data_IF_613673052583
#
_entry.id   IF_613673052583
#
_cell.length_a   1.000
_cell.length_b   1.000
_cell.length_c   1.000
_cell.angle_alpha   90.00
_cell.angle_beta   90.00
_cell.angle_gamma   90.00
#
_symmetry.space_group_name_H-M   'P 1'
#
loop_
_entity.id
_entity.type
_entity.pdbx_description
1 polymer ?
#
# COMPACT_ATOMS: atom_id res chain seq x y z
N UNK A 1 24.50 5.04 -10.48
CA UNK A 1 23.34 6.00 -10.48
C UNK A 1 22.75 5.86 -9.22
N UNK A 2 22.68 7.51 -8.99
CA UNK A 2 22.85 7.61 -7.25
C UNK A 2 21.82 8.48 -7.13
N UNK A 3 21.25 7.97 -5.66
CA UNK A 3 19.99 8.47 -4.83
C UNK A 3 19.71 9.93 -5.70
N UNK A 4 18.69 10.50 -6.36
CA UNK A 4 18.22 11.51 -6.67
C UNK A 4 18.08 12.49 -4.75
N UNK A 5 17.64 12.40 -4.12
CA UNK A 5 17.26 12.82 -2.75
C UNK A 5 17.55 11.59 -1.40
N UNK A 6 18.09 12.53 -0.34
CA UNK A 6 18.86 11.91 0.84
C UNK A 6 17.38 11.66 1.61
N UNK A 7 16.29 12.35 1.75
CA UNK A 7 15.13 12.25 2.74
C UNK A 7 13.55 12.41 2.40
N UNK A 8 13.25 13.21 1.59
CA UNK A 8 12.47 13.43 1.19
C UNK A 8 11.30 12.39 0.20
N UNK A 9 12.28 11.22 -0.20
CA UNK A 9 11.53 10.23 -1.18
C UNK A 9 10.01 10.69 -1.98
N UNK A 10 8.83 9.98 -1.86
CA UNK A 10 7.68 10.03 -2.79
C UNK A 10 7.49 11.41 -2.95
N UNK A 11 7.70 12.13 -1.22
CA UNK A 11 6.84 13.92 -0.99
C UNK A 11 8.50 14.66 -2.00
N UNK A 12 8.91 14.36 -2.92
CA UNK A 12 9.78 15.15 -4.18
C UNK A 12 9.40 16.52 -4.44
N UNK A 13 7.46 15.72 -5.44
CA UNK A 13 7.17 17.25 -6.12
C UNK A 13 6.39 17.58 -5.33
N UNK A 14 6.59 18.09 -3.83
CA UNK A 14 5.60 18.90 -3.24
C UNK A 14 6.79 20.38 -2.93
N UNK A 15 7.92 20.10 -3.63
CA UNK A 15 8.79 21.26 -3.01
C UNK A 15 8.75 21.85 -1.24
N UNK A 16 8.83 22.83 -1.21
CA UNK A 16 8.95 23.40 0.01
C UNK A 16 7.55 23.57 0.65
N UNK A 17 6.47 22.93 -0.07
CA UNK A 17 4.58 23.38 0.59
C UNK A 17 4.60 22.30 1.53
N UNK A 18 3.47 22.78 2.21
CA UNK A 18 2.63 22.01 3.36
C UNK A 18 3.52 21.76 4.19
N UNK A 19 4.70 21.56 5.00
CA UNK A 19 5.56 21.98 6.29
C UNK A 19 5.71 19.82 6.22
N UNK A 20 6.57 19.83 7.19
CA UNK A 20 7.36 18.37 7.80
C UNK A 20 6.52 17.57 7.94
N UNK A 21 5.31 17.63 8.85
CA UNK A 21 4.31 16.77 9.27
C UNK A 21 3.62 16.01 8.31
N UNK A 22 2.86 16.83 7.45
CA UNK A 22 1.94 16.56 6.61
C UNK A 22 3.14 15.57 5.56
N UNK A 23 4.04 15.98 5.24
CA UNK A 23 4.95 15.24 4.06
C UNK A 23 5.17 13.83 4.32
N UNK A 24 5.80 13.92 5.77
CA UNK A 24 6.01 12.59 6.36
C UNK A 24 5.09 11.49 6.52
N UNK A 25 3.59 12.06 7.18
CA UNK A 25 2.70 10.99 7.10
C UNK A 25 2.65 10.77 5.41
N UNK A 26 2.50 11.37 4.36
CA UNK A 26 2.13 11.44 2.99
C UNK A 26 3.52 9.90 2.53
N UNK A 27 4.49 10.36 2.89
CA UNK A 27 5.44 9.33 2.34
C UNK A 27 5.20 8.05 3.19
N UNK A 28 4.90 7.88 4.76
CA UNK A 28 4.80 6.61 5.10
C UNK A 28 3.47 5.97 4.25
N UNK A 29 2.48 6.44 4.27
CA UNK A 29 1.25 6.00 3.13
C UNK A 29 1.40 5.66 1.65
N UNK A 30 2.31 6.30 1.27
CA UNK A 30 2.55 5.80 -0.12
C UNK A 30 4.18 5.17 -0.20
N UNK A 31 4.47 4.95 0.82
CA UNK A 31 5.86 3.78 0.74
C UNK A 31 5.37 2.63 0.83
N UNK A 32 4.26 2.32 1.67
CA UNK A 32 3.23 1.19 1.71
C UNK A 32 2.50 1.09 0.93
N UNK A 33 1.59 2.02 0.56
CA UNK A 33 0.86 1.14 -0.59
C UNK A 33 1.68 0.78 -2.26
N UNK A 34 3.14 1.31 -2.46
CA UNK A 34 4.05 1.27 -3.19
C UNK A 34 4.83 -0.41 -3.23
N UNK A 35 4.42 -0.77 -1.82
CA UNK A 35 5.45 -1.43 -1.49
C UNK A 35 4.96 -3.04 -2.63
N UNK A 36 5.92 -4.14 -2.44
CA UNK A 36 5.17 -4.99 -3.35
C UNK A 36 4.44 -6.21 -2.17
N UNK A 37 3.12 -6.46 -2.60
CA UNK A 37 2.00 -6.73 -1.30
C UNK A 37 2.05 -8.70 -1.97
N UNK A 38 1.82 -9.53 -1.10
CA UNK A 38 1.79 -10.99 -1.46
C UNK A 38 0.25 -11.32 -1.82
N UNK A 39 0.14 -11.74 -2.83
CA UNK A 39 -1.21 -12.41 -3.65
C UNK A 39 -1.75 -13.11 -2.74
N UNK A 40 -2.81 -13.01 -1.99
CA UNK A 40 -4.07 -14.43 -1.36
C UNK A 40 -4.12 -15.48 -2.42
N UNK A 41 -3.93 -15.52 -3.66
CA UNK A 41 -4.07 -16.61 -4.17
C UNK A 41 -3.28 -17.31 -4.81
N UNK A 42 -1.84 -16.78 -5.30
CA UNK A 42 -0.81 -17.31 -5.75
C UNK A 42 0.48 -17.10 -4.62
N UNK A 43 0.29 -16.42 -3.62
CA UNK A 43 1.67 -16.78 -2.94
C UNK A 43 2.42 -15.29 -3.00
N UNK A 44 2.62 -14.83 -4.32
CA UNK A 44 3.66 -14.14 -4.94
C UNK A 44 3.46 -12.44 -4.93
N UNK A 45 4.54 -11.80 -4.37
CA UNK A 45 4.47 -10.38 -4.05
C UNK A 45 4.86 -9.34 -5.45
N UNK A 46 3.50 -9.68 -6.00
CA UNK A 46 2.87 -8.81 -7.26
C UNK A 46 1.92 -7.97 -7.27
N UNK A 47 0.96 -8.20 -6.11
CA UNK A 47 -0.15 -6.96 -6.05
C UNK A 47 0.34 -5.62 -6.29
N UNK A 48 -0.62 -4.79 -6.89
CA UNK A 48 -0.58 -3.39 -7.60
C UNK A 48 -2.50 -2.97 -6.85
N UNK A 49 -2.25 -1.87 -6.67
CA UNK A 49 -3.85 -1.10 -6.55
C UNK A 49 -4.24 -0.69 -7.93
N UNK A 50 -5.25 -0.97 -8.44
CA UNK A 50 -6.17 -0.68 -9.55
C UNK A 50 -7.04 0.32 -8.86
N UNK A 51 -7.48 0.49 -8.03
CA UNK A 51 -8.64 1.85 -7.91
C UNK A 51 -8.73 2.35 -6.10
N UNK A 52 -9.44 3.03 -5.72
CA UNK A 52 -8.99 3.21 -4.20
C UNK A 52 -10.68 1.82 -3.88
N UNK A 53 -9.43 0.70 -2.92
CA UNK A 53 -10.04 -0.30 -2.38
C UNK A 53 -10.19 -1.93 -3.34
N UNK A 54 -9.62 -1.69 -4.22
CA UNK A 54 -9.20 -2.83 -5.44
C UNK A 54 -7.93 -2.63 -5.92
N UNK A 55 -7.60 -3.91 -5.46
CA UNK A 55 -6.22 -4.79 -5.80
C UNK A 55 -6.04 -5.58 -6.71
N UNK A 56 -5.18 -5.80 -7.62
CA UNK A 56 -5.13 -6.74 -8.59
C UNK A 56 -3.69 -6.93 -8.69
N UNK A 57 -3.63 -8.68 -8.65
CA UNK A 57 -2.19 -9.32 -8.54
C UNK A 57 -1.98 -9.61 -10.20
N UNK A 58 -0.52 -8.45 -10.73
CA UNK A 58 -0.30 -8.51 -12.01
C UNK A 58 0.29 -9.62 -12.47
N UNK A 59 0.29 -11.09 -11.55
CA UNK A 59 1.10 -12.46 -12.01
C UNK A 59 -0.63 -12.92 -12.87
N UNK A 60 -1.22 -13.33 -11.29
CA UNK A 60 -1.98 -14.34 -12.02
C UNK A 60 -3.66 -13.74 -12.37
N UNK A 61 -3.64 -12.30 -12.61
CA UNK A 61 -4.98 -11.35 -12.51
C UNK A 61 -6.02 -11.21 -11.78
N UNK A 62 -5.75 -11.90 -10.46
CA UNK A 62 -6.80 -11.88 -9.21
C UNK A 62 -6.94 -10.67 -8.70
N UNK A 63 -8.16 -10.26 -8.88
CA UNK A 63 -8.76 -8.80 -8.17
C UNK A 63 -9.18 -9.38 -7.21
N UNK A 64 -9.19 -8.18 -6.02
CA UNK A 64 -9.73 -8.13 -4.14
C UNK A 64 -9.70 -6.62 -3.93
N UNK A 65 -11.01 -6.85 -3.01
CA UNK A 65 -11.44 -6.10 -2.14
C UNK A 65 -10.33 -5.80 -0.58
N UNK A 66 -9.55 -4.55 -0.78
CA UNK A 66 -8.71 -4.73 0.59
C UNK A 66 -9.06 -2.67 0.82
N UNK A 67 -8.16 -2.50 1.63
CA UNK A 67 -8.07 -1.26 2.32
C UNK A 67 -8.02 0.19 1.23
N UNK A 68 -7.69 1.07 1.68
CA UNK A 68 -7.24 2.58 0.59
C UNK A 68 -6.10 2.34 -0.20
N UNK A 69 -5.32 1.98 1.04
CA UNK A 69 -3.75 1.88 0.64
C UNK A 69 -3.15 1.26 1.01
N UNK A 70 -3.76 0.19 1.96
CA UNK A 70 -2.90 -1.24 2.16
C UNK A 70 -3.97 -2.21 1.75
N UNK A 71 -3.64 -3.55 1.25
CA UNK A 71 -4.51 -4.58 0.51
C UNK A 71 -5.21 -4.90 1.71
N UNK A 72 -4.66 -5.22 3.17
CA UNK A 72 -4.87 -6.00 4.26
C UNK A 72 -5.56 -4.72 5.70
N UNK A 73 -6.56 -4.45 5.64
CA UNK A 73 -6.44 -3.63 6.71
C UNK A 73 -6.35 -4.55 8.32
N UNK A 74 -6.34 -4.11 9.43
CA UNK A 74 -6.09 -4.39 10.96
C UNK A 74 -7.57 -4.47 11.40
N UNK A 75 -8.26 -3.94 11.04
CA UNK A 75 -9.62 -4.12 10.88
C UNK A 75 -10.76 -6.06 10.49
N UNK A 76 -9.66 -5.89 9.03
CA UNK A 76 -10.25 -6.56 8.12
C UNK A 76 -9.51 -8.15 8.45
N UNK A 77 -8.65 -8.17 9.56
CA UNK A 77 -7.55 -9.46 9.69
C UNK A 77 -8.51 -9.83 11.06
N UNK A 78 -8.96 -8.60 12.05
CA UNK A 78 -9.27 -9.03 13.21
C UNK A 78 -10.41 -9.87 12.55
N UNK A 79 -11.65 -9.11 11.53
CA UNK A 79 -12.81 -9.43 11.30
C UNK A 79 -12.46 -11.05 10.67
N UNK A 80 -11.99 -10.96 10.07
CA UNK A 80 -11.70 -12.28 9.16
C UNK A 80 -11.17 -13.48 10.50
N UNK A 81 -10.61 -13.33 11.49
CA UNK A 81 -10.53 -13.78 12.40
C UNK A 81 -11.74 -14.81 13.39
N UNK A 82 -12.57 -13.27 13.54
CA UNK A 82 -13.59 -13.50 14.21
C UNK A 82 -14.80 -14.41 13.35
N UNK A 83 -14.58 -14.01 11.88
CA UNK A 83 -15.48 -14.84 11.26
C UNK A 83 -15.20 -16.52 11.36
N UNK A 84 -13.71 -17.04 11.36
CA UNK A 84 -13.26 -18.41 11.63
C UNK A 84 -13.82 -19.25 12.89
N UNK A 85 -13.99 -18.13 13.92
CA UNK A 85 -14.24 -19.01 15.22
C UNK A 85 -15.47 -18.85 15.85
N UNK A 86 -16.38 -18.53 14.52
CA UNK A 86 -17.82 -18.75 14.63
C UNK A 86 -18.19 -19.97 13.69
#
# INVERSE_FOLDING_TARGET
>A
MGKRTKKVGPARGFGSRYGVSVRKRYVEVMSEMRKPHPCPQCGLNYVRRESVGIWICGKCGFRFAGGAYTPKTKLGITAERAAKGA
#
